data_IF_985549066521
#
_entry.id   IF_985549066521
#
_cell.length_a   1.000
_cell.length_b   1.000
_cell.length_c   1.000
_cell.angle_alpha   90.00
_cell.angle_beta   90.00
_cell.angle_gamma   90.00
#
_symmetry.space_group_name_H-M   'P 1'
#
loop_
_entity.id
_entity.type
_entity.pdbx_description
1 polymer ?
#
# COMPACT_ATOMS: atom_id res chain seq x y z
N UNK A 1 -29.37 4.32 -1.76
CA UNK A 1 -28.58 5.37 -1.25
C UNK A 1 -27.63 5.97 -2.07
N UNK A 2 -27.50 7.21 -2.10
CA UNK A 2 -26.73 7.67 -2.35
C UNK A 2 -25.65 7.23 -2.57
N UNK A 3 -24.24 6.61 -3.31
CA UNK A 3 -23.21 6.34 -3.33
C UNK A 3 -21.86 7.58 -2.82
N UNK A 4 -21.61 7.58 -2.07
CA UNK A 4 -20.74 8.59 -1.62
C UNK A 4 -19.39 8.97 -2.42
N UNK A 5 -19.46 9.88 -3.09
CA UNK A 5 -18.81 10.04 -4.24
C UNK A 5 -17.15 10.53 -3.97
N UNK A 6 -16.04 9.45 -4.13
CA UNK A 6 -15.14 9.56 -3.89
C UNK A 6 -14.38 10.65 -4.71
N UNK A 7 -13.15 11.75 -4.50
CA UNK A 7 -11.78 11.95 -5.38
C UNK A 7 -10.76 11.13 -5.47
N UNK A 8 -9.98 11.67 -6.54
CA UNK A 8 -8.37 10.70 -6.42
C UNK A 8 -8.05 12.03 -6.95
N UNK A 9 -7.28 12.13 -5.91
CA UNK A 9 -5.81 12.78 -6.14
C UNK A 9 -4.38 11.92 -6.06
N UNK A 10 -3.30 13.48 -7.42
CA UNK A 10 -2.33 12.55 -7.00
C UNK A 10 -1.44 12.72 -5.62
N UNK A 11 -0.67 11.93 -4.94
CA UNK A 11 -0.19 12.12 -3.57
C UNK A 11 1.20 13.08 -3.69
N UNK A 12 0.80 14.03 -2.88
CA UNK A 12 1.95 15.30 -2.88
C UNK A 12 2.48 15.42 -1.93
N UNK A 13 4.29 14.98 -1.84
CA UNK A 13 4.96 14.51 -1.32
C UNK A 13 5.28 15.73 -0.36
N UNK A 14 5.20 17.05 -1.04
CA UNK A 14 5.44 18.24 0.00
C UNK A 14 4.12 18.67 0.75
N UNK A 15 2.96 18.17 0.70
CA UNK A 15 2.10 17.75 2.02
C UNK A 15 2.36 17.41 3.02
N UNK A 16 2.39 17.52 3.82
CA UNK A 16 2.28 17.09 5.21
C UNK A 16 0.99 16.36 5.53
N UNK A 17 0.07 16.52 5.20
CA UNK A 17 -1.21 15.93 5.46
C UNK A 17 -1.85 14.35 4.34
N UNK A 18 -1.26 14.51 3.09
CA UNK A 18 -1.23 13.68 2.05
C UNK A 18 0.24 12.37 2.79
N UNK A 19 1.60 12.77 3.45
CA UNK A 19 2.29 12.59 4.14
C UNK A 19 1.58 11.61 4.92
N UNK A 20 0.80 12.28 6.07
CA UNK A 20 0.68 11.26 6.72
C UNK A 20 -0.72 10.46 7.08
N UNK A 21 -1.14 10.86 5.58
CA UNK A 21 -2.81 10.20 5.19
C UNK A 21 -1.75 8.72 4.97
N UNK A 22 -0.98 8.80 3.85
CA UNK A 22 -0.31 7.52 3.16
C UNK A 22 0.53 6.82 4.21
N UNK A 23 1.03 6.92 5.71
CA UNK A 23 1.65 6.59 6.14
C UNK A 23 0.79 5.89 7.28
N UNK A 24 -0.37 6.89 7.62
CA UNK A 24 -1.65 6.01 8.74
C UNK A 24 -2.11 4.91 7.62
N UNK A 25 -2.88 4.96 6.40
CA UNK A 25 -3.69 3.93 6.00
C UNK A 25 -2.48 2.88 5.62
N UNK A 26 -1.40 2.97 5.39
CA UNK A 26 -0.16 1.94 4.91
C UNK A 26 -0.02 1.50 5.95
N UNK A 27 0.10 1.74 7.49
CA UNK A 27 0.37 1.09 8.50
C UNK A 27 -0.90 0.03 8.86
N UNK A 28 -2.28 0.53 8.49
CA UNK A 28 -3.49 0.37 8.15
C UNK A 28 -3.19 -1.35 7.79
N UNK A 29 -3.03 -1.00 6.41
CA UNK A 29 -2.80 -2.12 5.51
C UNK A 29 -1.81 -2.99 6.29
N UNK A 30 -1.13 -2.83 6.59
CA UNK A 30 -0.08 -3.70 7.19
C UNK A 30 -0.30 -4.50 8.02
N UNK A 31 -1.32 -3.72 9.12
CA UNK A 31 -2.34 -4.61 10.45
C UNK A 31 -2.70 -5.78 9.82
N UNK A 32 -3.71 -4.78 9.19
CA UNK A 32 -4.85 -6.11 8.47
C UNK A 32 -4.16 -7.40 7.41
N UNK A 33 -3.17 -7.18 7.20
CA UNK A 33 -2.71 -8.15 6.28
C UNK A 33 -1.67 -9.11 7.43
N UNK A 34 -1.22 -8.52 8.79
CA UNK A 34 -0.92 -9.02 9.73
C UNK A 34 -1.63 -10.23 10.49
N UNK A 35 -3.27 -9.60 10.46
CA UNK A 35 -4.46 -9.78 11.24
C UNK A 35 -4.99 -11.29 10.20
N UNK A 36 -4.90 -11.26 8.95
CA UNK A 36 -5.33 -12.03 7.64
C UNK A 36 -4.48 -13.17 7.69
N UNK A 37 -3.03 -12.98 7.17
CA UNK A 37 -2.54 -14.06 7.03
C UNK A 37 -0.95 -14.27 8.05
N UNK A 38 -0.86 -13.75 9.17
CA UNK A 38 0.12 -13.91 10.01
C UNK A 38 1.46 -13.36 9.68
N UNK A 39 1.53 -12.53 8.55
CA UNK A 39 2.50 -12.42 7.89
C UNK A 39 2.61 -10.67 7.36
N UNK A 40 3.34 -9.62 7.13
CA UNK A 40 3.43 -8.11 6.57
C UNK A 40 3.03 -8.77 5.15
N UNK A 41 1.80 -7.61 4.58
CA UNK A 41 1.33 -7.93 3.63
C UNK A 41 2.76 -7.42 2.37
N UNK A 42 2.92 -7.30 1.90
CA UNK A 42 4.24 -6.98 0.53
C UNK A 42 3.06 -5.92 -0.34
N UNK A 43 4.14 -5.53 -1.07
CA UNK A 43 4.23 -3.87 -1.93
C UNK A 43 4.58 -2.59 -1.36
N UNK A 44 5.06 -1.38 -1.92
CA UNK A 44 5.18 -0.22 -1.72
C UNK A 44 4.10 0.64 -1.61
N UNK A 45 3.99 1.74 -1.17
CA UNK A 45 2.90 2.43 -0.80
C UNK A 45 3.33 4.07 -1.82
N UNK A 46 4.84 4.15 -1.96
CA UNK A 46 5.15 5.08 -2.58
C UNK A 46 6.88 4.69 -2.92
N UNK A 47 7.27 4.98 -4.41
CA UNK A 47 8.25 5.08 -4.93
C UNK A 47 8.38 6.25 -6.01
N UNK A 48 9.87 6.19 -6.16
CA UNK A 48 10.14 7.36 -7.39
C UNK A 48 9.56 6.83 -9.21
N UNK A 49 9.47 5.52 -8.92
CA UNK A 49 8.61 4.70 -10.09
C UNK A 49 7.21 4.55 -9.99
N UNK A 50 6.68 4.76 -9.03
CA UNK A 50 5.20 4.83 -8.57
C UNK A 50 4.61 5.65 -8.53
N UNK A 51 3.08 5.79 -9.69
CA UNK A 51 2.37 7.20 -9.25
C UNK A 51 1.71 6.68 -8.23
N UNK A 52 1.62 7.49 -7.16
CA UNK A 52 0.79 7.32 -5.59
C UNK A 52 -0.94 7.72 -5.77
N UNK A 53 -1.28 7.41 -5.46
CA UNK A 53 -3.08 8.60 -5.76
C UNK A 53 -3.40 8.07 -3.98
N UNK A 54 -3.90 9.30 -3.90
CA UNK A 54 -4.65 9.40 -2.50
C UNK A 54 -6.66 9.53 -2.84
N UNK A 55 -7.11 8.59 -2.22
CA UNK A 55 -8.74 8.76 -2.36
C UNK A 55 -9.15 9.22 -1.17
N UNK A 56 -10.16 10.35 -1.35
CA UNK A 56 -10.69 11.00 -0.11
C UNK A 56 -12.25 10.78 -0.41
N UNK A 57 -13.11 10.99 0.75
CA UNK A 57 -14.70 11.13 0.82
C UNK A 57 -14.60 12.03 1.43
N UNK A 58 -14.98 13.26 0.97
CA UNK A 58 -15.79 14.57 1.88
C UNK A 58 -14.40 15.00 2.52
N UNK A 59 -13.48 15.03 1.80
CA UNK A 59 -12.26 16.01 2.27
C UNK A 59 -10.98 14.84 2.95
N UNK A 60 -11.79 14.22 3.66
CA UNK A 60 -10.99 12.83 4.16
C UNK A 60 -10.66 11.90 3.38
N UNK A 61 -9.25 11.51 3.54
CA UNK A 61 -8.48 10.04 3.08
C UNK A 61 -9.08 8.94 3.83
N UNK A 62 -9.57 8.39 2.92
CA UNK A 62 -10.12 7.02 2.92
C UNK A 62 -9.74 5.39 1.55
N UNK A 63 -8.38 5.67 1.15
CA UNK A 63 -7.48 4.84 0.64
C UNK A 63 -6.83 5.70 0.25
N UNK A 64 -5.75 4.62 -0.83
CA UNK A 64 -4.93 4.80 -1.53
C UNK A 64 -4.83 3.93 -2.70
N UNK A 65 -3.49 4.18 -3.79
CA UNK A 65 -3.37 3.27 -4.62
C UNK A 65 -2.02 3.21 -5.50
N UNK A 66 -1.17 2.79 -5.23
CA UNK A 66 0.16 3.17 -5.88
C UNK A 66 0.23 1.85 -6.88
N UNK A 67 0.44 2.26 -8.02
CA UNK A 67 0.75 2.06 -9.42
C UNK A 67 1.69 2.14 -10.36
N UNK A 68 2.58 1.35 -10.89
CA UNK A 68 3.57 0.95 -11.71
C UNK A 68 3.48 1.30 -13.15
N UNK A 69 3.72 2.43 -13.90
CA UNK A 69 3.32 3.09 -15.17
C UNK A 69 3.89 2.37 -16.18
N UNK A 70 5.08 1.88 -15.69
CA UNK A 70 6.37 0.83 -16.65
C UNK A 70 5.80 0.04 -17.03
N UNK A 71 5.45 -1.12 -15.95
CA UNK A 71 4.91 -2.04 -15.80
C UNK A 71 2.85 -2.10 -16.13
N UNK A 72 2.58 -1.28 -16.65
CA UNK A 72 1.19 -1.30 -16.34
C UNK A 72 0.84 -2.23 -15.01
N UNK A 73 0.97 -2.16 -13.92
CA UNK A 73 0.72 -2.71 -12.44
C UNK A 73 0.56 -2.01 -11.78
N UNK A 74 -0.96 -2.21 -11.00
CA UNK A 74 -0.94 -1.84 -9.72
C UNK A 74 -0.28 -2.45 -8.71
N UNK A 75 0.18 -1.90 -7.97
CA UNK A 75 1.37 -2.23 -7.02
C UNK A 75 0.76 -2.37 -5.50
N UNK A 76 -0.05 -1.33 -5.23
CA UNK A 76 -0.81 -1.75 -3.74
C UNK A 76 -2.19 -0.89 -4.19
N UNK A 77 -3.11 -1.47 -3.39
CA UNK A 77 -4.57 -0.95 -3.61
C UNK A 77 -5.41 -1.38 -2.44
N UNK A 78 -5.52 0.08 -1.16
CA UNK A 78 -6.09 0.17 -0.17
C UNK A 78 -7.43 0.73 0.44
N UNK A 79 -8.45 0.66 0.73
CA UNK A 79 -9.27 0.98 1.37
C UNK A 79 -9.58 1.27 2.59
N UNK A 80 -10.04 2.13 3.41
CA UNK A 80 -9.74 1.91 5.09
C UNK A 80 -11.16 1.18 5.53
N UNK A 81 -11.24 0.36 6.27
CA UNK A 81 -12.51 -0.41 6.54
C UNK A 81 -14.06 0.28 6.34
N UNK A 82 -13.67 1.53 7.42
CA UNK A 82 -14.94 2.11 7.10
C UNK A 82 -15.75 2.52 5.81
N UNK A 83 -15.26 3.14 4.52
CA UNK A 83 -14.77 3.09 3.44
C UNK A 83 -15.46 2.10 2.06
N UNK A 84 -14.93 1.04 3.00
CA UNK A 84 -15.14 -0.39 2.03
C UNK A 84 -16.92 -0.63 1.19
N UNK A 85 -17.39 -1.24 0.37
CA UNK A 85 -18.14 -1.34 -0.13
C UNK A 85 -19.00 -0.09 -0.69
N UNK A 86 -18.52 1.06 -0.82
CA UNK A 86 -18.97 2.18 -1.76
C UNK A 86 -18.48 2.10 -2.74
N UNK A 87 -17.66 1.43 -3.36
CA UNK A 87 -17.57 1.10 -5.04
C UNK A 87 -16.12 1.99 -4.93
N UNK A 88 -15.26 2.76 -3.98
CA UNK A 88 -14.29 3.73 -4.40
C UNK A 88 -13.09 2.68 -5.13
N UNK A 89 -12.60 1.34 -4.40
CA UNK A 89 -11.57 0.88 -5.28
C UNK A 89 -12.01 0.82 -6.75
N UNK A 90 -13.42 0.12 -7.19
CA UNK A 90 -13.82 0.12 -8.59
C UNK A 90 -13.81 0.92 -9.06
N UNK A 91 -14.02 2.33 -8.72
CA UNK A 91 -13.92 3.41 -9.47
C UNK A 91 -12.91 3.80 -9.97
N UNK A 92 -11.85 3.67 -9.08
CA UNK A 92 -10.04 4.25 -9.03
C UNK A 92 -9.86 3.27 -10.13
N UNK A 93 -10.18 1.80 -10.42
CA UNK A 93 -9.27 1.15 -11.22
C UNK A 93 -10.12 1.20 -12.58
N UNK A 94 -11.45 1.53 -12.93
CA UNK A 94 -12.31 1.85 -13.80
C UNK A 94 -11.14 3.26 -14.45
N UNK A 95 -11.17 4.70 -13.45
CA UNK A 95 -10.56 5.57 -13.87
C UNK A 95 -9.31 5.58 -14.85
N UNK A 96 -8.45 4.33 -13.58
CA UNK A 96 -7.25 4.34 -14.34
C UNK A 96 -6.58 3.63 -15.70
N UNK A 97 -7.92 2.18 -15.16
CA UNK A 97 -8.21 1.75 -17.12
C UNK A 97 -8.24 2.65 -18.07
N UNK A 98 -9.35 3.59 -17.87
CA UNK A 98 -9.68 4.61 -19.01
C UNK A 98 -8.65 5.50 -19.41
N UNK A 99 -7.69 6.04 -18.70
CA UNK A 99 -6.44 6.95 -18.89
C UNK A 99 -5.41 5.95 -19.33
N UNK A 100 -5.09 5.08 -18.83
CA UNK A 100 -4.02 4.59 -19.36
C UNK A 100 -3.81 3.96 -20.62
N UNK A 101 -3.01 4.19 -21.09
CA UNK A 101 -2.55 3.73 -22.68
C UNK A 101 -2.19 2.18 -22.91
N UNK A 102 -2.00 1.23 -21.34
CA UNK A 102 -2.27 -0.52 -21.90
C UNK A 102 -3.22 -0.60 -20.37
N UNK A 103 -3.70 -1.73 -20.72
CA UNK A 103 -4.53 -2.54 -19.67
C UNK A 103 -3.80 -2.31 -18.54
N UNK A 104 -4.01 -1.84 -17.34
CA UNK A 104 -3.54 -2.35 -15.78
C UNK A 104 -3.80 -3.57 -16.04
N UNK A 105 -3.02 -4.21 -14.89
CA UNK A 105 -3.47 -5.36 -14.20
C UNK A 105 -3.17 -5.26 -12.41
N UNK A 106 -3.53 -6.25 -11.84
CA UNK A 106 -3.15 -5.99 -10.58
C UNK A 106 -2.29 -6.92 -9.89
N UNK A 107 -1.30 -6.59 -9.51
CA UNK A 107 -0.32 -7.68 -8.98
C UNK A 107 -0.19 -8.41 -7.97
N UNK A 108 0.20 -9.69 -8.05
CA UNK A 108 0.28 -10.83 -6.86
C UNK A 108 0.66 -10.71 -5.91
N UNK A 109 0.51 -11.43 -4.73
CA UNK A 109 -0.65 -12.11 -4.22
C UNK A 109 -1.81 -11.29 -3.85
N UNK A 110 -3.48 -11.21 -3.98
CA UNK A 110 -4.37 -10.18 -3.69
C UNK A 110 -4.70 -10.93 -2.48
N UNK A 111 -5.84 -9.85 -1.98
CA UNK A 111 -6.72 -10.45 -1.17
C UNK A 111 -8.09 -11.02 -2.00
N UNK A 112 -8.69 -12.00 -1.17
CA UNK A 112 -9.65 -12.86 -1.45
C UNK A 112 -10.75 -11.38 -2.22
N UNK A 113 -11.18 -10.28 -1.44
CA UNK A 113 -11.61 -8.97 -1.40
C UNK A 113 -10.71 -8.40 -3.56
N UNK A 114 -9.66 -8.54 -3.26
CA UNK A 114 -8.73 -8.42 -4.35
C UNK A 114 -9.32 -8.66 -5.50
N UNK A 115 -8.73 -10.37 -5.53
CA UNK A 115 -9.38 -11.18 -6.42
C UNK A 115 -11.15 -10.83 -6.83
N UNK A 116 -11.84 -10.84 -5.99
CA UNK A 116 -13.16 -11.28 -6.25
C UNK A 116 -13.43 -9.46 -7.15
N UNK A 117 -12.72 -8.67 -6.73
CA UNK A 117 -12.75 -7.39 -7.58
C UNK A 117 -12.36 -7.03 -9.13
N UNK A 118 -11.18 -7.67 -8.92
CA UNK A 118 -10.06 -7.63 -10.59
C UNK A 118 -11.46 -8.84 -11.21
N UNK A 119 -11.47 -9.84 -10.91
CA UNK A 119 -12.63 -10.78 -11.75
C UNK A 119 -13.87 -9.72 -12.07
N UNK A 120 -14.36 -9.01 -11.03
CA UNK A 120 -15.59 -8.45 -11.82
C UNK A 120 -15.03 -7.13 -12.59
N UNK A 121 -14.25 -7.04 -12.58
CA UNK A 121 -13.80 -5.61 -13.65
C UNK A 121 -12.81 -6.38 -14.48
N UNK A 122 -12.67 -7.21 -14.75
CA UNK A 122 -12.25 -8.16 -15.99
C UNK A 122 -10.20 -7.51 -15.81
N UNK A 123 -10.06 -7.29 -15.17
CA UNK A 123 -8.51 -6.62 -14.69
C UNK A 123 -7.77 -7.92 -14.75
N UNK A 124 -6.80 -8.08 -15.76
CA UNK A 124 -5.86 -8.92 -15.55
C UNK A 124 -4.82 -8.68 -14.23
N UNK A 125 -4.28 -10.43 -13.66
CA UNK A 125 -3.58 -10.40 -12.89
C UNK A 125 -1.56 -10.33 -13.41
N UNK A 126 -1.12 -9.83 -12.41
CA UNK A 126 0.79 -9.50 -12.98
C UNK A 126 1.37 -10.29 -11.58
N UNK A 127 2.03 -11.51 -12.26
CA UNK A 127 3.14 -12.21 -11.40
C UNK A 127 4.32 -11.44 -11.07
N UNK A 128 4.73 -11.19 -9.86
CA UNK A 128 6.15 -10.81 -9.49
C UNK A 128 7.25 -11.77 -10.24
N UNK A 129 8.18 -11.10 -10.29
CA UNK A 129 9.19 -11.71 -11.30
C UNK A 129 10.30 -12.63 -10.27
N UNK A 130 10.91 -13.76 -10.20
CA UNK A 130 11.62 -14.56 -8.96
C UNK A 130 12.38 -13.23 -8.30
N UNK A 131 13.12 -12.46 -8.60
CA UNK A 131 13.96 -11.76 -7.99
C UNK A 131 13.09 -10.59 -6.99
N UNK A 132 12.00 -10.48 -7.62
CA UNK A 132 10.79 -9.40 -6.82
C UNK A 132 10.60 -10.46 -5.45
N UNK A 133 9.83 -11.54 -5.87
CA UNK A 133 9.58 -12.57 -5.20
C UNK A 133 10.51 -12.43 -3.56
N UNK A 134 12.24 -13.35 -4.09
CA UNK A 134 13.16 -12.63 -3.15
C UNK A 134 13.51 -11.88 -2.40
N UNK A 135 13.62 -10.63 -3.37
CA UNK A 135 13.39 -9.28 -2.39
C UNK A 135 12.36 -8.71 -1.57
N UNK A 136 11.29 -9.41 -1.85
CA UNK A 136 10.23 -9.51 -0.48
C UNK A 136 9.90 -10.31 0.10
N UNK A 137 10.51 -11.21 0.18
CA UNK A 137 10.79 -11.97 1.01
C UNK A 137 11.71 -11.99 2.10
N UNK A 138 12.73 -11.60 1.61
CA UNK A 138 14.33 -11.29 2.03
C UNK A 138 14.17 -9.99 3.04
N UNK A 139 12.87 -8.26 2.33
CA UNK A 139 12.48 -7.85 3.32
C UNK A 139 11.59 -7.59 4.50
N UNK A 140 10.89 -9.22 3.93
CA UNK A 140 9.60 -9.55 5.55
C UNK A 140 10.82 -10.09 6.39
N UNK A 141 11.45 -11.20 5.99
CA UNK A 141 12.41 -11.64 6.67
C UNK A 141 13.57 -10.66 7.58
N UNK A 142 13.70 -9.64 6.85
CA UNK A 142 14.37 -8.72 7.73
C UNK A 142 13.70 -7.91 8.42
N UNK A 143 12.50 -7.69 8.48
CA UNK A 143 11.99 -7.28 9.66
C UNK A 143 10.92 -7.90 10.75
N UNK A 144 10.78 -9.01 10.40
CA UNK A 144 10.80 -9.91 11.55
C UNK A 144 11.58 -10.50 12.40
N UNK A 145 12.72 -10.34 12.00
CA UNK A 145 14.21 -10.32 13.26
C UNK A 145 14.39 -9.44 13.61
N UNK A 146 13.85 -8.21 12.90
CA UNK A 146 13.94 -6.81 14.05
C UNK A 146 13.18 -6.88 14.51
N UNK A 147 11.81 -7.45 14.73
CA UNK A 147 10.86 -7.10 15.56
C UNK A 147 11.35 -8.09 16.55
N UNK A 148 11.76 -9.53 16.39
CA UNK A 148 11.90 -10.34 17.37
C UNK A 148 13.30 -10.47 18.09
N UNK A 149 14.04 -9.40 17.61
CA UNK A 149 15.51 -8.97 18.45
C UNK A 149 15.24 -8.47 19.72
N UNK A 150 14.17 -7.93 19.32
CA UNK A 150 13.58 -6.65 20.61
C UNK A 150 12.09 -7.16 21.43
N UNK A 151 11.87 -8.44 21.31
CA UNK A 151 10.64 -9.04 21.17
C UNK A 151 10.96 -9.71 23.14
N UNK A 152 10.41 -8.79 24.00
CA UNK A 152 10.22 -9.60 25.31
C UNK A 152 9.27 -10.22 26.13
N UNK A 153 7.73 -10.41 24.78
CA UNK A 153 6.83 -11.33 25.23
C UNK A 153 7.55 -12.65 24.70
N UNK A 154 6.42 -13.81 25.79
CA UNK A 154 6.73 -15.57 25.73
C UNK A 154 6.11 -15.58 24.25
N UNK A 155 7.36 -15.89 23.46
CA UNK A 155 6.31 -16.42 22.26
C UNK A 155 5.45 -18.03 21.99
N UNK A 156 4.41 -18.40 21.76
CA UNK A 156 3.35 -18.80 21.41
C UNK A 156 2.97 -19.16 20.06
N UNK A 157 3.32 -19.99 19.56
CA UNK A 157 3.04 -20.48 18.19
C UNK A 157 4.49 -20.57 17.41
N UNK A 158 4.21 -20.30 15.79
CA UNK A 158 5.22 -20.56 15.12
C UNK A 158 6.66 -19.31 15.28
N UNK A 159 7.91 -19.97 15.01
CA UNK A 159 8.71 -19.07 16.04
C UNK A 159 9.46 -18.20 14.48
N UNK A 160 8.67 -17.94 13.42
CA UNK A 160 8.50 -17.48 11.88
C UNK A 160 7.76 -16.34 11.81
N UNK A 161 6.83 -16.64 13.15
CA UNK A 161 5.84 -15.37 13.00
C UNK A 161 5.97 -14.79 13.75
N UNK A 162 6.20 -13.02 13.43
CA UNK A 162 6.14 -12.06 14.44
C UNK A 162 5.73 -11.92 15.49
N UNK A 163 5.65 -11.40 16.92
CA UNK A 163 4.90 -11.38 17.81
C UNK A 163 3.85 -10.35 17.95
N UNK A 164 2.78 -10.56 17.69
CA UNK A 164 1.87 -9.66 17.24
C UNK A 164 1.90 -8.16 17.84
N UNK A 165 2.05 -8.18 19.31
CA UNK A 165 2.37 -7.11 20.17
C UNK A 165 3.21 -6.40 19.79
N UNK A 166 4.38 -6.79 19.30
CA UNK A 166 5.43 -5.85 18.65
C UNK A 166 5.37 -5.62 17.30
N UNK A 167 4.56 -6.00 16.70
CA UNK A 167 4.82 -5.60 15.24
C UNK A 167 3.67 -4.53 15.21
N UNK A 168 2.27 -5.27 16.27
CA UNK A 168 1.44 -3.81 16.36
C UNK A 168 1.68 -2.00 16.64
N UNK A 169 3.15 -2.58 17.66
CA UNK A 169 3.57 -1.39 18.17
C UNK A 169 4.61 -1.05 17.28
N UNK A 170 5.32 -1.67 16.39
CA UNK A 170 6.34 -1.41 15.06
C UNK A 170 5.94 -0.61 13.56
N UNK A 171 4.19 -1.40 13.88
CA UNK A 171 3.70 -0.91 11.87
C UNK A 171 3.91 0.27 11.84
N UNK A 172 3.82 1.31 12.64
CA UNK A 172 3.71 2.58 12.35
C UNK A 172 5.72 3.00 11.56
N UNK A 173 6.43 3.05 12.59
CA UNK A 173 7.74 3.00 12.24
C UNK A 173 8.16 2.31 11.10
N UNK A 174 7.37 1.20 10.59
CA UNK A 174 7.85 0.35 9.05
C UNK A 174 6.84 0.93 7.93
N UNK A 175 6.17 1.80 8.19
CA UNK A 175 4.91 2.09 7.55
C UNK A 175 5.88 3.86 7.17
N UNK A 176 6.83 4.46 8.28
CA UNK A 176 7.33 5.74 8.11
C UNK A 176 8.62 5.13 7.08
N UNK A 177 9.52 4.55 7.85
CA UNK A 177 10.39 4.21 6.60
C UNK A 177 10.38 3.51 5.44
N UNK A 178 9.06 3.05 4.78
CA UNK A 178 8.49 2.74 3.69
C UNK A 178 8.34 3.88 2.76
N UNK A 179 7.68 5.22 3.25
CA UNK A 179 7.14 6.32 2.51
C UNK A 179 7.97 7.30 2.68
N UNK A 180 8.89 7.80 3.74
CA UNK A 180 9.62 8.39 4.29
C UNK A 180 10.83 8.89 3.14
N UNK A 181 11.26 7.76 2.63
CA UNK A 181 12.99 7.76 1.66
C UNK A 181 12.20 8.91 0.56
N UNK A 182 11.25 8.30 -0.40
CA UNK A 182 10.60 8.79 -1.16
C UNK A 182 10.41 10.13 -0.89
N UNK A 183 9.44 10.71 0.23
CA UNK A 183 9.54 12.09 0.58
C UNK A 183 10.66 12.91 0.72
N UNK A 184 11.48 12.55 1.24
CA UNK A 184 12.72 13.21 1.63
C UNK A 184 13.63 13.73 0.04
N UNK A 185 13.82 12.70 -0.82
CA UNK A 185 14.63 12.59 -2.09
C UNK A 185 13.41 13.77 -2.79
N UNK A 186 12.24 13.55 -2.99
CA UNK A 186 11.11 14.39 -3.76
C UNK A 186 11.55 15.92 -3.09
N UNK A 187 10.83 16.34 -2.17
CA UNK A 187 11.18 17.60 -1.54
C UNK A 187 12.70 17.85 -1.69
N UNK A 188 13.36 17.24 -1.80
CA UNK A 188 15.14 17.70 -2.14
C UNK A 188 15.20 18.11 -3.53
N UNK A 189 14.59 17.33 -4.18
CA UNK A 189 14.85 17.72 -5.71
C UNK A 189 13.58 18.70 -6.35
N UNK A 190 12.52 18.99 -5.46
CA UNK A 190 11.48 20.04 -5.77
C UNK A 190 12.11 20.84 -5.34
N UNK A 191 13.16 21.01 -4.11
CA UNK A 191 13.88 22.99 -3.68
C UNK A 191 14.87 22.93 -4.94
N UNK A 192 15.28 21.62 -5.67
CA UNK A 192 16.61 21.75 -6.71
C UNK A 192 15.98 22.60 -7.79
N UNK A 193 14.26 22.38 -8.18
CA UNK A 193 14.41 23.13 -9.51
C UNK A 193 13.43 24.34 -9.33
N UNK A 194 13.08 24.64 -7.97
CA UNK A 194 12.87 26.18 -7.55
C UNK A 194 13.85 27.11 -7.30
N UNK A 195 15.27 26.73 -7.30
CA UNK A 195 16.37 27.51 -7.20
C UNK A 195 17.07 27.61 -8.06
#
# INVERSE_FOLDING_TARGET
MAHATGSTTPFNPSSDDDVAALIDMYREYLLEGLDRVGYLAPGLPAAAWLNTFIVRVNGHAAGFCSADTQRYAIELIYTSPEYRGRGLASQLLTDLSSTCPQPMRLKLPLSPGGEALAKRLGIGLSHPDVEEIRRAEHLIDDLHRTINQHCTHKRIGDPRKPCMRCYRRRAKPVAEAAVMPYVVAARAAGMLRAA
#
